data_IF_229182133008
#
_entry.id   IF_229182133008
#
_cell.length_a   1.000
_cell.length_b   1.000
_cell.length_c   1.000
_cell.angle_alpha   90.00
_cell.angle_beta   90.00
_cell.angle_gamma   90.00
#
_symmetry.space_group_name_H-M   'P 1'
#
loop_
_entity.id
_entity.type
_entity.pdbx_description
1 polymer ?
#
# COMPACT_ATOMS: atom_id res chain seq x y z
N UNK A 1 5.60 20.42 2.93
CA UNK A 1 6.46 19.26 3.08
C UNK A 1 6.17 18.55 1.72
N UNK A 2 6.74 18.28 0.86
CA UNK A 2 6.80 17.72 -0.20
C UNK A 2 7.01 16.58 0.73
N UNK A 3 6.17 15.07 -0.28
CA UNK A 3 6.12 13.92 0.20
C UNK A 3 7.26 13.51 -0.61
N UNK A 4 8.45 13.52 -1.24
CA UNK A 4 9.23 13.51 -2.26
C UNK A 4 10.56 12.47 -2.15
N UNK A 5 10.48 12.50 -0.62
CA UNK A 5 11.50 11.42 -0.34
C UNK A 5 11.21 10.62 0.50
N UNK A 6 10.34 9.90 0.97
CA UNK A 6 9.63 9.11 1.86
C UNK A 6 10.65 7.65 1.31
N UNK A 7 11.46 7.81 2.45
CA UNK A 7 12.07 6.20 2.74
C UNK A 7 11.76 5.28 3.65
N UNK A 8 11.45 3.99 2.72
CA UNK A 8 10.74 2.95 3.94
C UNK A 8 11.75 1.65 3.49
N UNK A 9 11.98 0.44 4.29
CA UNK A 9 12.88 -0.02 4.79
C UNK A 9 12.13 -2.08 4.61
N UNK A 10 12.23 -2.72 3.59
CA UNK A 10 11.34 -3.57 3.50
C UNK A 10 11.63 -4.82 4.83
N UNK A 11 10.81 -5.19 5.35
CA UNK A 11 10.97 -5.71 6.96
C UNK A 11 10.13 -7.51 6.46
N UNK A 12 11.33 -8.04 6.52
CA UNK A 12 11.23 -9.87 6.12
C UNK A 12 11.09 -10.49 7.68
N UNK A 13 10.92 -9.90 8.69
CA UNK A 13 10.72 -10.72 9.99
C UNK A 13 9.79 -10.55 11.06
N UNK A 14 8.67 -9.90 9.96
CA UNK A 14 7.29 -10.26 10.22
C UNK A 14 6.86 -11.38 10.27
N UNK A 15 6.46 -11.63 11.31
CA UNK A 15 5.80 -13.13 11.07
C UNK A 15 4.29 -12.81 11.23
N UNK A 16 3.88 -14.45 9.97
CA UNK A 16 2.91 -14.74 9.67
C UNK A 16 2.37 -13.79 8.46
N UNK A 17 3.19 -13.13 8.02
CA UNK A 17 2.37 -12.65 6.50
C UNK A 17 2.53 -13.32 5.03
N UNK A 18 1.10 -13.63 4.72
CA UNK A 18 0.84 -14.45 3.63
C UNK A 18 1.31 -14.10 2.58
N UNK A 19 1.68 -15.27 1.38
CA UNK A 19 2.08 -15.35 0.21
C UNK A 19 1.85 -13.99 -0.50
N UNK A 20 2.18 -12.90 -1.04
CA UNK A 20 1.84 -11.91 -2.19
C UNK A 20 1.74 -10.79 -0.98
N UNK A 21 2.49 -11.01 0.48
CA UNK A 21 2.15 -9.85 1.32
C UNK A 21 3.71 -9.60 1.60
N UNK A 22 3.96 -8.39 1.61
CA UNK A 22 4.99 -7.37 2.00
C UNK A 22 4.65 -6.90 3.00
N UNK A 23 6.03 -6.54 4.56
CA UNK A 23 6.03 -5.21 4.73
C UNK A 23 7.17 -4.63 4.92
N UNK A 24 6.88 -3.33 4.94
CA UNK A 24 7.62 -1.99 4.96
C UNK A 24 7.68 -1.38 6.23
N UNK A 25 8.96 -1.05 7.14
CA UNK A 25 8.99 0.09 7.55
C UNK A 25 8.97 1.28 7.38
N UNK A 26 8.56 2.41 7.78
CA UNK A 26 8.56 3.57 7.25
C UNK A 26 9.91 4.41 8.12
N UNK A 27 10.81 5.05 7.35
CA UNK A 27 12.35 5.02 8.44
C UNK A 27 11.80 7.14 8.22
N UNK A 28 10.88 7.69 7.34
CA UNK A 28 11.07 9.35 7.56
C UNK A 28 9.82 9.78 7.70
N UNK A 29 9.83 10.74 8.43
CA UNK A 29 8.51 11.97 8.19
C UNK A 29 7.72 11.64 9.40
N UNK A 30 6.50 12.13 9.77
CA UNK A 30 5.71 12.09 10.63
C UNK A 30 5.32 10.72 11.36
N UNK A 31 5.56 9.51 10.45
CA UNK A 31 5.11 8.14 10.06
C UNK A 31 6.23 7.22 10.68
N UNK A 32 7.26 7.84 10.86
CA UNK A 32 8.74 7.28 10.88
C UNK A 32 8.27 5.68 12.11
N UNK A 33 9.15 4.58 12.03
CA UNK A 33 8.83 3.93 12.83
C UNK A 33 7.69 2.91 12.92
N UNK A 34 6.50 2.89 11.86
CA UNK A 34 5.08 2.77 11.36
C UNK A 34 5.53 0.92 10.22
N UNK A 35 4.92 0.00 10.63
CA UNK A 35 4.96 -0.70 9.99
C UNK A 35 3.98 -0.86 9.00
N UNK A 36 4.36 -1.35 7.29
CA UNK A 36 3.07 -0.86 6.75
C UNK A 36 3.01 -1.99 5.82
N UNK A 37 1.98 -3.15 5.70
CA UNK A 37 2.17 -4.08 5.03
C UNK A 37 1.16 -3.96 4.24
N UNK A 38 1.70 -4.44 2.83
CA UNK A 38 0.96 -4.17 1.45
C UNK A 38 1.10 -5.18 0.95
N UNK A 39 -0.58 -5.74 0.07
CA UNK A 39 -1.46 -7.35 0.13
C UNK A 39 -1.25 -6.83 -1.64
N UNK A 40 -0.28 -7.44 -2.05
CA UNK A 40 -0.78 -7.77 -3.42
C UNK A 40 -1.69 -8.73 -4.05
N UNK A 41 -3.00 -8.41 -5.11
CA UNK A 41 -3.54 -9.71 -5.50
C UNK A 41 -3.39 -9.38 -7.05
N UNK A 42 -3.74 -10.10 -7.64
CA UNK A 42 -3.89 -10.13 -9.16
C UNK A 42 -4.73 -10.89 -9.86
N UNK A 43 -5.82 -10.31 -10.56
CA UNK A 43 -6.64 -11.42 -11.16
C UNK A 43 -7.37 -10.65 -12.59
N UNK A 44 -7.46 -11.79 -13.55
CA UNK A 44 -7.41 -11.80 -14.75
C UNK A 44 -8.59 -11.55 -15.03
N UNK A 45 -9.24 -10.50 -15.71
CA UNK A 45 -10.49 -10.07 -16.29
C UNK A 45 -10.93 -10.10 -17.45
N UNK A 46 -12.19 -10.83 -18.22
CA UNK A 46 -12.62 -10.60 -19.71
C UNK A 46 -12.68 -8.59 -19.60
N UNK A 47 -12.50 -8.46 -20.67
CA UNK A 47 -12.58 -7.01 -21.16
C UNK A 47 -14.32 -7.14 -21.60
N UNK A 48 -14.94 -5.96 -20.95
CA UNK A 48 -16.52 -5.65 -20.71
C UNK A 48 -17.03 -5.05 -22.81
N UNK A 49 -15.80 -5.32 -23.06
CA UNK A 49 -16.43 -5.37 -24.56
C UNK A 49 -15.35 -5.81 -25.75
N UNK A 50 -15.01 -7.45 -25.82
CA UNK A 50 -14.07 -8.27 -26.35
C UNK A 50 -13.67 -9.28 -25.82
N UNK A 51 -12.86 -10.10 -26.99
CA UNK A 51 -12.15 -11.43 -26.77
C UNK A 51 -10.60 -10.67 -25.60
N UNK A 52 -10.65 -9.47 -25.63
CA UNK A 52 -9.44 -8.86 -24.70
C UNK A 52 -9.47 -9.56 -23.31
N UNK A 53 -8.23 -10.05 -22.84
CA UNK A 53 -8.20 -10.21 -21.17
C UNK A 53 -7.68 -8.99 -20.80
N UNK A 54 -7.43 -8.55 -19.60
CA UNK A 54 -6.71 -7.47 -18.71
C UNK A 54 -6.51 -8.59 -17.65
N UNK A 55 -4.88 -7.96 -16.97
CA UNK A 55 -4.53 -8.44 -15.56
C UNK A 55 -4.58 -7.23 -14.68
N UNK A 56 -5.81 -7.83 -13.91
CA UNK A 56 -5.89 -6.18 -13.11
C UNK A 56 -4.88 -6.69 -11.58
N UNK A 57 -4.01 -5.63 -11.24
CA UNK A 57 -3.22 -5.58 -10.46
C UNK A 57 -4.22 -4.81 -9.19
N UNK A 58 -4.25 -4.96 -7.62
CA UNK A 58 -4.73 -4.44 -6.76
C UNK A 58 -3.21 -4.34 -5.53
N UNK A 59 -2.99 -3.37 -5.26
CA UNK A 59 -2.23 -3.20 -3.88
C UNK A 59 -3.70 -2.64 -2.72
N UNK A 60 -2.93 -3.22 -1.55
CA UNK A 60 -4.00 -2.72 -0.17
C UNK A 60 -2.56 -2.73 0.89
N UNK A 61 -2.73 -1.94 1.42
CA UNK A 61 -1.58 -1.42 3.03
C UNK A 61 -2.42 -1.30 3.68
N UNK A 62 -2.03 -1.57 4.61
CA UNK A 62 -2.72 -1.64 6.42
C UNK A 62 -1.26 -1.32 6.91
N UNK A 63 -1.40 -0.59 8.32
CA UNK A 63 -0.87 -0.38 8.91
C UNK A 63 -0.74 -1.34 10.40
N UNK A 64 0.37 -2.34 10.35
CA UNK A 64 0.38 -3.21 11.55
C UNK A 64 1.43 -3.09 12.10
N UNK A 65 1.71 -4.04 13.84
CA UNK A 65 2.64 -4.21 14.80
C UNK A 65 3.67 -4.83 14.17
N UNK A 66 4.78 -5.06 14.88
CA UNK A 66 5.56 -6.41 14.83
C UNK A 66 5.12 -7.83 14.89
N UNK A 67 4.29 -8.26 15.16
CA UNK A 67 3.51 -9.59 15.28
C UNK A 67 2.36 -9.17 14.40
N UNK A 68 2.83 -8.43 13.02
CA UNK A 68 1.54 -8.67 11.87
C UNK A 68 -0.32 -8.51 12.51
N UNK A 69 -0.51 -7.83 13.63
CA UNK A 69 -1.45 -7.26 14.05
C UNK A 69 -1.63 -6.23 13.70
N UNK A 70 -3.01 -5.29 13.07
CA UNK A 70 -3.40 -4.50 12.23
C UNK A 70 -3.75 -2.66 13.30
N UNK A 71 -2.82 -2.26 13.13
CA UNK A 71 -3.09 -1.04 14.43
C UNK A 71 -4.34 -0.32 14.31
N UNK A 72 -4.69 0.05 15.10
CA UNK A 72 -5.36 1.11 15.04
C UNK A 72 -5.24 3.07 15.43
N UNK A 73 -5.61 3.76 14.62
CA UNK A 73 -5.26 5.31 14.90
C UNK A 73 -5.57 5.85 16.34
N UNK A 74 -4.99 6.93 16.47
CA UNK A 74 -5.32 7.37 18.33
C UNK A 74 -6.76 7.81 18.53
N UNK A 75 -7.73 7.34 17.46
CA UNK A 75 -9.36 7.96 17.34
C UNK A 75 -9.97 5.99 17.41
N UNK A 76 -9.55 5.19 17.50
CA UNK A 76 -9.84 3.76 17.51
C UNK A 76 -10.41 3.70 16.10
N UNK A 77 -9.42 4.25 15.05
CA UNK A 77 -9.99 3.94 13.72
C UNK A 77 -9.13 2.39 13.17
N UNK A 78 -9.58 1.70 12.78
CA UNK A 78 -8.78 0.10 12.28
C UNK A 78 -7.72 0.74 11.10
N UNK A 79 -6.89 0.53 11.02
CA UNK A 79 -5.73 1.35 9.62
C UNK A 79 -5.75 -0.09 9.12
N UNK A 80 -6.83 -0.80 8.51
CA UNK A 80 -6.62 -1.34 7.70
C UNK A 80 -7.14 -1.02 6.09
N UNK A 81 -6.92 -2.28 4.95
CA UNK A 81 -7.46 -1.20 3.70
C UNK A 81 -7.10 0.78 3.77
N UNK A 82 -6.10 0.68 4.39
CA UNK A 82 -5.71 2.06 4.54
C UNK A 82 -5.26 2.98 2.72
N UNK A 83 -4.15 2.16 2.50
CA UNK A 83 -3.85 2.40 0.90
C UNK A 83 -4.56 1.67 0.13
N UNK A 84 -4.77 1.50 -1.16
CA UNK A 84 -6.08 0.99 -2.00
C UNK A 84 -5.45 1.28 -3.73
N UNK A 85 -4.94 0.85 -4.27
CA UNK A 85 -4.18 1.61 -5.53
C UNK A 85 -4.79 -0.36 -6.41
N UNK A 86 -5.11 0.36 -7.50
CA UNK A 86 -5.72 -1.16 -8.72
C UNK A 86 -4.89 -0.63 -9.93
N UNK A 87 -4.33 -1.17 -10.85
CA UNK A 87 -3.73 -1.30 -11.95
C UNK A 87 -4.06 -1.87 -12.90
N UNK A 88 -4.49 -1.98 -14.21
CA UNK A 88 -4.95 -2.64 -15.25
C UNK A 88 -3.91 -2.62 -16.32
N UNK A 89 -3.61 -4.47 -16.33
CA UNK A 89 -2.03 -4.15 -17.72
C UNK A 89 -3.04 -5.37 -18.72
N UNK A 90 -2.37 -4.86 -19.88
CA UNK A 90 -3.52 -5.67 -21.07
C UNK A 90 -2.98 -6.43 -21.60
N UNK A 91 -3.71 -7.65 -21.39
CA UNK A 91 -2.79 -9.10 -21.58
C UNK A 91 -2.08 -9.38 -22.40
N UNK A 92 -2.23 -8.72 -23.99
CA UNK A 92 -1.22 -8.26 -24.95
C UNK A 92 -0.23 -7.70 -25.11
N UNK A 93 -0.05 -6.75 -24.05
CA UNK A 93 1.13 -6.14 -24.19
C UNK A 93 1.95 -7.11 -22.96
N UNK A 94 1.62 -7.74 -22.06
CA UNK A 94 2.28 -8.87 -21.07
C UNK A 94 2.94 -9.58 -21.95
N UNK A 95 2.28 -10.26 -23.08
CA UNK A 95 2.77 -11.44 -24.09
C UNK A 95 3.79 -10.67 -24.56
N UNK A 96 3.40 -9.77 -25.50
CA UNK A 96 4.70 -9.40 -26.20
C UNK A 96 6.07 -8.77 -25.22
N UNK A 97 5.99 -9.07 -23.91
CA UNK A 97 7.14 -8.68 -23.18
C UNK A 97 7.61 -7.16 -23.09
N UNK A 98 6.27 -5.99 -23.47
CA UNK A 98 6.39 -5.00 -23.35
C UNK A 98 6.08 -4.04 -21.97
N UNK A 99 5.46 -5.22 -21.30
CA UNK A 99 5.07 -4.94 -19.56
C UNK A 99 5.81 -6.07 -19.11
N UNK A 100 6.43 -5.59 -17.88
CA UNK A 100 7.03 -6.95 -16.84
C UNK A 100 6.01 -6.63 -15.53
N UNK A 101 5.49 -7.23 -15.46
CA UNK A 101 4.70 -7.67 -14.55
C UNK A 101 4.75 -7.49 -12.58
N UNK A 102 6.17 -7.31 -12.89
CA UNK A 102 6.92 -7.87 -11.44
C UNK A 102 7.42 -5.56 -11.23
N UNK A 103 7.86 -5.12 -12.34
CA UNK A 103 7.82 -3.77 -12.28
C UNK A 103 6.44 -3.30 -12.07
N UNK A 104 5.32 -3.70 -12.51
CA UNK A 104 4.29 -2.75 -12.37
C UNK A 104 3.83 -3.05 -10.77
N UNK A 105 3.86 -4.60 -10.76
CA UNK A 105 3.75 -4.99 -9.09
C UNK A 105 4.64 -3.90 -8.07
N UNK A 106 5.56 -3.53 -8.45
CA UNK A 106 6.59 -2.78 -7.74
C UNK A 106 6.14 -1.27 -7.85
N UNK A 107 5.69 -0.65 -8.81
CA UNK A 107 5.16 0.30 -8.67
C UNK A 107 4.00 0.59 -8.06
N UNK A 108 2.94 -0.24 -7.86
CA UNK A 108 1.81 -0.11 -7.65
C UNK A 108 1.99 -0.10 -5.69
N UNK A 109 3.10 -1.52 -5.48
CA UNK A 109 3.77 -1.57 -3.61
C UNK A 109 4.12 0.39 -3.72
N UNK A 110 4.68 1.27 -4.31
CA UNK A 110 5.49 2.34 -3.75
C UNK A 110 4.32 3.08 -3.89
N UNK A 111 2.98 3.63 -4.56
CA UNK A 111 1.99 4.28 -4.49
C UNK A 111 1.32 3.59 -3.87
N UNK A 112 1.32 2.35 -3.16
CA UNK A 112 0.42 2.10 -2.31
C UNK A 112 0.78 2.33 -0.72
N UNK A 113 2.03 2.00 -0.42
CA UNK A 113 2.88 3.06 0.15
C UNK A 113 2.64 4.40 0.64
N UNK A 114 2.88 5.14 -0.52
CA UNK A 114 2.98 6.16 -0.21
C UNK A 114 1.39 6.94 -0.31
N UNK A 115 0.20 6.16 -0.24
CA UNK A 115 -0.91 6.57 0.00
C UNK A 115 -1.56 6.00 1.24
N UNK A 116 -1.31 5.06 2.26
CA UNK A 116 -0.91 5.06 3.64
C UNK A 116 -0.27 6.29 4.44
N UNK A 117 1.08 6.38 3.59
CA UNK A 117 1.45 7.27 4.68
C UNK A 117 0.90 8.82 4.39
N UNK A 118 0.17 9.32 3.54
CA UNK A 118 -0.23 10.74 2.83
C UNK A 118 -1.23 10.16 4.24
N UNK A 119 -2.65 9.32 4.20
CA UNK A 119 -3.43 8.94 4.78
C UNK A 119 -3.50 9.34 6.08
N UNK A 120 -2.27 8.31 6.61
CA UNK A 120 -1.66 8.27 8.26
C UNK A 120 -1.67 9.87 8.77
N UNK A 121 -0.71 10.78 7.60
CA UNK A 121 -0.24 11.77 7.96
C UNK A 121 -1.56 12.84 8.07
N UNK A 122 -3.07 12.81 7.41
CA UNK A 122 -3.62 13.32 7.52
C UNK A 122 -5.14 12.92 8.70
N UNK A 123 -4.76 11.76 8.87
CA UNK A 123 -5.39 11.24 10.51
C UNK A 123 -4.84 12.22 11.79
N UNK A 124 -3.27 12.01 11.48
CA UNK A 124 -1.86 12.76 12.57
C UNK A 124 -2.63 14.57 12.92
N UNK A 125 -2.81 14.62 11.71
CA UNK A 125 -3.39 16.26 11.42
C UNK A 125 -4.66 16.24 11.97
N UNK A 126 -5.90 15.64 11.57
CA UNK A 126 -6.86 15.46 12.63
C UNK A 126 -7.01 15.60 13.25
N UNK A 127 -6.18 14.69 13.97
CA UNK A 127 -5.85 14.67 15.48
C UNK A 127 -5.42 15.98 16.36
N UNK A 128 -4.56 16.42 15.93
CA UNK A 128 -4.17 17.60 16.67
C UNK A 128 -4.82 18.71 16.26
N UNK A 129 -5.81 18.62 14.95
CA UNK A 129 -6.70 19.63 15.23
C UNK A 129 -7.87 19.78 16.31
N UNK A 130 -7.68 18.44 16.77
CA UNK A 130 -9.08 18.45 18.42
C UNK A 130 -8.77 18.29 19.59
N UNK A 131 -7.18 19.43 19.31
CA UNK A 131 -6.87 19.41 20.84
C UNK A 131 -7.39 20.64 21.09
N UNK A 132 -7.75 20.71 21.85
CA UNK A 132 -8.15 22.11 22.64
C UNK A 132 -6.62 22.74 22.82
N UNK A 133 -6.77 24.03 22.07
CA UNK A 133 -5.36 25.29 21.98
C UNK A 133 -5.89 25.89 23.40
N UNK A 134 -5.24 24.87 24.79
CA UNK A 134 -4.57 26.05 25.91
C UNK A 134 -4.46 27.27 25.60
#
# INVERSE_FOLDING_TARGET
MSLSNLQYTPRMDIPGLAAGQTAYTIDSGSNAGKIVRVSLSSVSEPAPSGPLTFTVLKAVGAVIDENNAVQSSAFGTVLDNIGVQTKSLSDAALDSGDINIVNEQSELIEDCVHSVTRRLANIAALAMAQLPQE
#
